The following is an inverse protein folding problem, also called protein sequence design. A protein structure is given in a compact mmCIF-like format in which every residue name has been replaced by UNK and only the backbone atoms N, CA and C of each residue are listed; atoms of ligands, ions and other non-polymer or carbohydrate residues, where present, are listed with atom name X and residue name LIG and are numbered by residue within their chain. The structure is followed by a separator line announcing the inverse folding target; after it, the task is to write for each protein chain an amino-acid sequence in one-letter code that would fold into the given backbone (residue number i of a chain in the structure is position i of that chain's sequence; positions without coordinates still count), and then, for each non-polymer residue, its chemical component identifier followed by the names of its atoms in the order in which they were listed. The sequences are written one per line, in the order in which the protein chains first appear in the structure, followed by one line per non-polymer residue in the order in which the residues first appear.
data_IF_602085101019
#
_entry.id   IF_602085101019
#
_cell.length_a   1.000
_cell.length_b   1.000
_cell.length_c   1.000
_cell.angle_alpha   90.00
_cell.angle_beta   90.00
_cell.angle_gamma   90.00
#
_symmetry.space_group_name_H-M   'P 1'
#
loop_
_entity.id
_entity.type
_entity.pdbx_description
1 polymer ?
#
# COMPACT_ATOMS: atom_id res chain seq x y z
N UNK A 1 -22.37 -10.36 -12.28
CA UNK A 1 -21.04 -11.33 -12.25
C UNK A 1 -19.53 -10.85 -12.69
N UNK A 2 -19.94 -10.11 -14.12
CA UNK A 2 -18.73 -9.61 -14.72
C UNK A 2 -17.99 -7.89 -13.63
N UNK A 3 -18.88 -7.20 -12.94
CA UNK A 3 -18.00 -6.29 -11.83
C UNK A 3 -17.69 -6.87 -10.76
N UNK A 4 -18.08 -8.37 -10.21
CA UNK A 4 -17.74 -9.29 -9.11
C UNK A 4 -16.29 -9.49 -9.55
N UNK A 5 -16.37 -10.31 -10.56
CA UNK A 5 -14.63 -11.00 -11.32
C UNK A 5 -14.03 -9.40 -11.11
N UNK A 6 -13.74 -8.28 -11.66
CA UNK A 6 -13.09 -7.45 -11.55
C UNK A 6 -12.43 -6.93 -10.83
N UNK A 7 -13.63 -7.14 -9.15
CA UNK A 7 -13.48 -5.99 -8.31
C UNK A 7 -12.52 -7.39 -7.41
N UNK A 8 -12.37 -8.99 -7.56
CA UNK A 8 -11.66 -9.95 -7.23
C UNK A 8 -10.34 -9.65 -7.60
N UNK A 9 -10.35 -9.20 -9.29
CA UNK A 9 -8.82 -9.32 -9.82
C UNK A 9 -8.41 -8.18 -9.33
N UNK A 10 -8.99 -6.87 -9.25
CA UNK A 10 -8.23 -5.48 -8.54
C UNK A 10 -7.35 -5.96 -7.31
N UNK A 11 -8.35 -6.34 -6.63
CA UNK A 11 -8.08 -7.02 -4.82
C UNK A 11 -7.03 -8.23 -5.08
N UNK A 12 -6.54 -9.19 -6.09
CA UNK A 12 -5.03 -9.88 -6.21
C UNK A 12 -4.31 -9.28 -6.62
N UNK A 13 -4.37 -8.45 -7.52
CA UNK A 13 -3.48 -7.80 -8.32
C UNK A 13 -2.48 -5.92 -6.89
N UNK A 14 -3.67 -6.08 -6.62
CA UNK A 14 -3.38 -5.19 -4.91
C UNK A 14 -2.56 -6.05 -4.21
N UNK A 15 -2.98 -7.08 -3.91
CA UNK A 15 -2.23 -7.90 -3.20
C UNK A 15 -0.98 -8.56 -3.49
N UNK A 16 -0.62 -8.56 -4.78
CA UNK A 16 1.07 -8.69 -5.68
C UNK A 16 2.19 -7.55 -5.39
N UNK A 17 0.78 -6.41 -5.79
CA UNK A 17 1.69 -4.97 -4.87
C UNK A 17 2.37 -4.75 -4.15
N UNK A 18 1.27 -4.85 -2.97
CA UNK A 18 1.25 -5.08 -1.48
C UNK A 18 2.74 -5.72 -0.66
N UNK A 19 3.02 -7.03 -1.37
CA UNK A 19 3.40 -7.89 -1.09
C UNK A 19 4.93 -7.63 -1.78
N UNK A 20 5.19 -6.78 -2.74
CA UNK A 20 6.29 -6.36 -3.33
C UNK A 20 6.71 -5.24 -2.36
N UNK A 21 5.59 -4.43 -2.36
CA UNK A 21 6.34 -3.24 -1.58
C UNK A 21 6.96 -3.45 -0.59
N UNK A 22 6.00 -4.67 0.40
CA UNK A 22 6.86 -5.08 1.68
C UNK A 22 7.83 -5.66 1.81
N UNK A 23 7.99 -6.34 0.35
CA UNK A 23 9.82 -7.03 0.74
C UNK A 23 10.97 -6.58 0.02
N UNK A 24 10.68 -5.27 -0.80
CA UNK A 24 11.16 -4.97 -2.12
C UNK A 24 11.63 -3.32 -1.43
N UNK A 25 11.18 -2.90 -0.94
CA UNK A 25 11.42 -1.59 -0.43
C UNK A 25 12.26 -1.01 0.49
N UNK A 26 13.57 -0.65 0.12
CA UNK A 26 14.46 0.11 0.84
C UNK A 26 13.49 1.65 1.44
N UNK A 27 13.63 1.79 2.93
CA UNK A 27 12.62 2.39 3.28
C UNK A 27 14.02 3.75 4.08
N UNK A 28 14.79 3.37 4.21
CA UNK A 28 15.80 4.19 4.76
C UNK A 28 17.32 3.72 4.15
N UNK A 29 18.45 4.51 4.19
CA UNK A 29 19.73 4.59 3.95
C UNK A 29 20.41 5.80 4.43
N UNK A 30 21.60 5.14 5.23
CA UNK A 30 22.30 5.89 5.74
C UNK A 30 23.98 5.68 5.30
N UNK A 31 24.44 6.12 5.03
CA UNK A 31 25.42 6.37 4.36
C UNK A 31 26.61 7.42 4.53
N UNK A 32 28.69 7.02 5.31
CA UNK A 32 29.48 8.12 5.36
C UNK A 32 30.24 7.24 5.50
N UNK A 33 31.63 8.25 4.94
CA UNK A 33 32.79 7.83 4.69
C UNK A 33 33.59 7.40 5.88
N UNK A 34 34.57 6.16 6.16
CA UNK A 34 35.33 5.48 7.12
C UNK A 34 36.45 5.51 7.43
N UNK A 35 37.28 5.86 7.98
CA UNK A 35 38.97 5.84 7.61
C UNK A 35 39.63 3.97 7.69
N UNK A 36 40.52 3.90 7.43
CA UNK A 36 41.27 2.87 7.66
C UNK A 36 41.15 2.42 9.06
N UNK A 37 40.92 0.89 9.08
CA UNK A 37 40.90 0.09 10.69
C UNK A 37 39.32 0.50 11.18
N UNK A 38 38.67 1.09 10.30
CA UNK A 38 37.26 0.70 11.00
C UNK A 38 36.80 -0.57 11.26
N UNK A 39 35.99 -1.02 11.46
CA UNK A 39 35.03 -2.45 12.00
C UNK A 39 34.08 -1.96 11.86
N UNK A 40 33.07 -3.65 11.68
CA UNK A 40 31.83 -3.95 11.44
C UNK A 40 31.45 -5.24 10.87
N UNK A 41 30.12 -5.59 11.18
CA UNK A 41 29.75 -6.88 11.59
C UNK A 41 29.25 -7.40 12.69
N UNK A 42 28.90 -8.81 12.66
CA UNK A 42 28.33 -8.85 13.96
C UNK A 42 29.25 -8.46 15.26
N UNK A 43 28.67 -8.73 16.35
CA UNK A 43 29.17 -7.80 17.55
C UNK A 43 29.98 -8.54 17.95
N UNK A 44 30.62 -10.07 17.40
CA UNK A 44 31.03 -11.14 18.10
C UNK A 44 32.23 -11.35 16.97
N UNK A 45 32.04 -10.52 15.76
CA UNK A 45 32.66 -11.12 14.46
C UNK A 45 32.62 -10.24 13.75
N UNK A 46 33.08 -9.02 13.97
CA UNK A 46 33.90 -7.87 13.67
C UNK A 46 35.07 -8.09 12.81
N UNK A 47 34.86 -7.51 11.09
CA UNK A 47 35.88 -7.35 10.25
C UNK A 47 36.40 -6.18 9.93
N UNK A 48 37.93 -5.78 10.14
CA UNK A 48 38.59 -4.67 10.44
C UNK A 48 38.79 -4.51 9.04
N UNK A 49 38.66 -3.46 8.26
CA UNK A 49 39.33 -2.60 7.12
C UNK A 49 40.55 -1.62 6.89
N UNK A 50 41.11 -2.44 6.26
CA UNK A 50 42.36 -2.21 5.98
C UNK A 50 42.79 -1.42 4.66
N UNK A 51 41.35 -0.37 4.48
CA UNK A 51 41.48 0.12 3.34
C UNK A 51 40.48 1.43 4.12
N UNK A 52 40.33 2.42 3.47
CA UNK A 52 39.14 3.73 3.73
C UNK A 52 37.89 3.50 3.22
N UNK A 53 36.66 3.60 3.02
CA UNK A 53 35.65 3.55 2.12
C UNK A 53 34.42 4.33 3.00
N UNK A 54 33.33 4.17 2.20
CA UNK A 54 31.89 4.23 2.40
C UNK A 54 31.36 3.25 3.45
N UNK A 55 30.85 3.31 4.56
CA UNK A 55 30.13 2.36 5.06
C UNK A 55 28.76 2.71 4.87
N UNK A 56 27.35 2.03 4.88
CA UNK A 56 26.03 2.06 4.81
C UNK A 56 25.51 0.77 5.95
N UNK A 57 24.02 1.73 5.68
CA UNK A 57 22.98 0.86 6.73
C UNK A 57 22.29 1.20 5.99
N UNK A 58 21.33 -0.02 5.47
CA UNK A 58 20.37 -0.30 4.41
C UNK A 58 19.39 -0.75 5.58
N UNK A 59 18.17 -0.48 5.63
CA UNK A 59 16.64 -0.56 5.91
C UNK A 59 15.81 -1.06 5.13
N UNK A 60 14.96 -2.21 5.02
CA UNK A 60 14.11 -2.70 3.95
C UNK A 60 12.78 -2.56 4.90
N UNK A 61 11.89 -2.58 3.83
CA UNK A 61 10.44 -2.54 4.86
C UNK A 61 10.27 -1.14 5.93
N UNK A 62 8.51 -0.53 5.15
CA UNK A 62 8.30 0.37 6.26
C UNK A 62 6.48 -0.05 6.74
N UNK A 63 6.00 0.59 7.93
CA UNK A 63 6.93 1.54 8.59
C UNK A 63 7.76 0.04 9.52
N UNK A 64 7.97 -1.14 9.98
CA UNK A 64 8.59 -1.76 10.87
C UNK A 64 9.29 -2.05 10.01
N UNK A 65 10.89 -2.11 9.89
CA UNK A 65 11.91 -2.58 9.57
C UNK A 65 11.98 -4.17 9.33
N UNK A 66 12.07 -4.98 8.09
CA UNK A 66 12.14 -6.59 8.53
C UNK A 66 13.16 -7.32 8.24
N UNK A 67 14.11 -6.62 7.93
CA UNK A 67 15.47 -6.66 7.41
C UNK A 67 16.36 -5.52 7.57
N UNK A 68 17.79 -5.20 8.08
CA UNK A 68 18.55 -4.04 8.03
C UNK A 68 20.18 -5.33 7.77
N UNK A 69 20.51 -4.08 6.94
CA UNK A 69 22.09 -4.59 6.13
C UNK A 69 22.75 -3.86 6.14
N UNK A 70 23.96 -3.93 6.62
CA UNK A 70 25.42 -3.22 6.72
C UNK A 70 26.41 -3.06 5.19
N UNK A 71 26.42 -2.46 4.77
CA UNK A 71 27.15 -2.74 3.57
C UNK A 71 28.21 -1.78 3.68
N UNK A 72 29.94 -2.26 3.84
CA UNK A 72 31.08 -1.68 3.85
C UNK A 72 31.39 -1.77 1.98
N UNK A 73 32.05 -0.57 1.26
CA UNK A 73 32.23 -0.21 0.00
C UNK A 73 33.85 0.43 -0.03
N UNK A 74 34.99 -0.30 0.15
CA UNK A 74 35.98 0.43 -0.20
C UNK A 74 36.41 1.45 -0.84
N UNK A 75 37.07 2.57 -1.12
CA UNK A 75 37.21 3.59 -1.78
C UNK A 75 38.42 2.89 -3.05
N UNK A 76 38.61 3.70 -4.01
CA UNK A 76 39.45 3.17 -5.13
C UNK A 76 38.92 2.18 -6.01
N UNK A 77 40.26 1.64 -6.31
CA UNK A 77 39.80 0.26 -7.24
C UNK A 77 39.67 -1.39 -6.57
N UNK A 78 39.50 -1.40 -5.38
CA UNK A 78 39.38 -2.39 -4.96
C UNK A 78 37.16 -2.34 -4.80
N UNK A 79 36.81 -2.88 -5.69
CA UNK A 79 35.48 -3.49 -5.68
C UNK A 79 34.96 -4.34 -4.59
N UNK A 80 35.35 -4.90 -3.87
CA UNK A 80 35.24 -6.15 -2.89
C UNK A 80 34.25 -5.64 -1.84
N UNK A 81 33.41 -5.08 -2.38
CA UNK A 81 31.38 -4.96 -1.32
C UNK A 81 31.46 -5.28 -0.60
N UNK A 82 31.98 -5.71 0.59
CA UNK A 82 31.61 -6.72 1.65
C UNK A 82 30.20 -6.08 3.09
N UNK A 83 28.87 -7.51 2.72
CA UNK A 83 27.91 -6.90 3.33
C UNK A 83 27.20 -7.75 4.35
N UNK A 84 27.02 -7.23 5.18
CA UNK A 84 26.49 -7.95 6.82
C UNK A 84 24.80 -7.85 6.69
N UNK A 85 24.13 -8.95 7.17
CA UNK A 85 22.64 -8.97 7.69
C UNK A 85 22.63 -8.77 8.86
N UNK A 86 22.93 -7.33 9.72
CA UNK A 86 22.13 -7.12 10.82
C UNK A 86 21.17 -7.64 11.43
N UNK A 87 20.49 -7.46 11.20
CA UNK A 87 18.37 -8.23 11.35
C UNK A 87 18.14 -9.11 9.94
N UNK A 88 18.55 -10.47 10.20
CA UNK A 88 17.76 -11.17 8.71
C UNK A 88 16.31 -10.98 8.73
N UNK A 89 15.78 -11.58 8.15
CA UNK A 89 14.56 -11.18 7.25
C UNK A 89 13.51 -11.87 8.69
N UNK A 90 12.85 -11.27 9.01
CA UNK A 90 11.81 -11.30 9.95
C UNK A 90 10.24 -11.59 9.35
N UNK A 91 9.39 -12.40 9.58
CA UNK A 91 8.53 -12.60 8.85
C UNK A 91 7.23 -11.98 9.23
N UNK A 92 7.04 -11.70 10.78
CA UNK A 92 6.16 -11.18 11.47
C UNK A 92 6.12 -9.56 10.60
N UNK A 93 7.20 -8.80 11.38
CA UNK A 93 7.63 -7.48 10.36
C UNK A 93 7.09 -7.30 8.92
N UNK A 94 7.06 -8.38 7.95
CA UNK A 94 6.41 -8.29 6.72
C UNK A 94 4.94 -8.62 6.59
N UNK A 95 4.29 -9.17 7.66
CA UNK A 95 2.92 -9.44 7.70
C UNK A 95 2.37 -8.25 8.15
N UNK A 96 3.07 -7.30 9.21
CA UNK A 96 2.51 -6.14 9.73
C UNK A 96 3.13 -5.30 8.46
N UNK A 97 4.10 -5.16 7.93
CA UNK A 97 3.80 -4.00 6.40
C UNK A 97 2.81 -4.39 5.31
N UNK A 98 2.37 -5.56 5.14
CA UNK A 98 1.59 -6.02 4.37
C UNK A 98 0.38 -5.58 4.57
N UNK A 99 -0.01 -5.76 5.86
CA UNK A 99 -1.55 -5.37 6.57
C UNK A 99 -1.61 -3.80 6.41
N UNK A 100 -0.35 -2.75 6.78
CA UNK A 100 -0.04 -1.60 6.87
C UNK A 100 -0.36 -0.58 5.20
N UNK A 101 0.16 -1.82 4.50
CA UNK A 101 -0.09 -0.86 2.88
C UNK A 101 -1.29 -1.11 2.48
N UNK A 102 -1.86 -2.60 2.80
CA UNK A 102 -3.74 -2.90 2.54
C UNK A 102 -4.45 -1.97 2.97
N UNK A 103 -4.41 -1.87 4.34
CA UNK A 103 -5.22 -0.66 4.76
C UNK A 103 -4.98 0.81 4.47
N UNK A 104 -3.72 1.13 4.54
CA UNK A 104 -3.73 2.68 4.05
C UNK A 104 -4.47 2.85 2.52
N UNK A 105 -3.91 1.36 1.63
CA UNK A 105 -4.95 1.68 0.23
C UNK A 105 -6.67 1.33 0.54
N UNK A 106 -6.60 0.42 1.35
CA UNK A 106 -8.41 0.80 1.92
C UNK A 106 -9.01 1.89 2.32
N UNK A 107 -8.13 2.61 3.16
CA UNK A 107 -8.36 4.03 3.18
C UNK A 107 -8.85 5.19 2.16
N UNK A 108 -7.37 5.14 1.63
CA UNK A 108 -7.48 5.79 0.00
C UNK A 108 -8.74 5.65 -0.71
N UNK A 109 -9.40 4.22 -0.62
CA UNK A 109 -10.34 4.11 -1.45
C UNK A 109 -11.73 4.54 -0.74
N UNK A 110 -11.47 4.70 0.12
CA UNK A 110 -13.00 4.96 1.50
C UNK A 110 -13.31 6.44 0.92
N UNK A 111 -13.02 7.09 0.91
CA UNK A 111 -13.54 8.78 0.02
C UNK A 111 -14.26 8.52 -1.25
N UNK A 112 -12.58 7.79 -2.10
CA UNK A 112 -13.76 7.54 -3.45
C UNK A 112 -15.33 6.42 -3.33
N UNK A 113 -14.89 6.08 -2.83
CA UNK A 113 -16.24 4.74 -2.62
C UNK A 113 -17.44 5.70 -1.97
N UNK A 114 -16.97 6.51 -1.06
CA UNK A 114 -18.16 7.19 -0.31
C UNK A 114 -19.10 8.48 -1.13
N UNK A 115 -18.68 8.80 -2.05
CA UNK A 115 -18.67 9.89 -2.77
C UNK A 115 -19.19 9.69 -4.34
N UNK A 116 -18.71 7.92 -4.86
CA UNK A 116 -19.44 7.54 -5.64
C UNK A 116 -21.17 7.66 -5.77
N UNK A 117 -21.74 8.59 -5.71
CA UNK A 117 -23.36 8.74 -6.19
C UNK A 117 -23.22 7.83 -7.33
N UNK A 118 -24.06 6.55 -7.84
CA UNK A 118 -24.52 5.89 -9.07
C UNK A 118 -25.70 7.28 -9.34
N UNK A 119 -24.64 8.26 -10.30
CA UNK A 119 -25.82 9.02 -11.87
C UNK A 119 -26.64 7.69 -12.06
N UNK A 120 -27.49 7.48 -11.59
CA UNK A 120 -28.73 6.92 -12.44
C UNK A 120 -28.78 7.91 -13.63
N UNK A 121 -28.57 7.52 -14.63
CA UNK A 121 -29.05 8.46 -15.99
C UNK A 121 -30.43 8.31 -16.00
N UNK A 122 -31.45 9.39 -15.60
CA UNK A 122 -32.71 9.60 -16.03
C UNK A 122 -32.58 9.04 -17.36
N UNK A 123 -33.73 8.18 -17.68
CA UNK A 123 -34.22 7.73 -18.66
C UNK A 123 -34.39 8.45 -19.74
N UNK A 124 -34.37 8.69 -20.64
CA UNK A 124 -34.76 9.91 -21.81
C UNK A 124 -36.49 9.97 -21.65
N UNK A 125 -36.97 10.66 -21.78
CA UNK A 125 -38.16 11.03 -22.21
C UNK A 125 -38.96 10.47 -23.16
N UNK A 126 -39.33 9.85 -23.11
CA UNK A 126 -40.99 9.97 -24.06
C UNK A 126 -41.80 10.91 -23.86
N UNK A 127 -42.28 11.61 -25.04
CA UNK A 127 -43.03 13.22 -25.20
C UNK A 127 -44.20 12.46 -24.99
N UNK A 128 -45.29 13.69 -24.69
CA UNK A 128 -46.48 13.69 -24.08
C UNK A 128 -47.40 13.42 -25.57
N UNK A 129 -49.17 13.04 -25.17
CA UNK A 129 -50.24 12.64 -25.99
C UNK A 129 -51.01 12.31 -24.68
N UNK A 130 -52.36 13.03 -25.78
CA UNK A 130 -53.62 13.40 -24.34
C UNK A 130 -54.76 12.66 -24.46
N UNK A 131 -55.02 12.89 -23.79
CA UNK A 131 -56.67 12.87 -23.17
C UNK A 131 -57.54 11.45 -23.99
N UNK A 132 -58.07 10.61 -23.19
CA UNK A 132 -59.27 10.72 -22.94
C UNK A 132 -59.99 9.12 -21.82
N UNK A 133 -61.10 9.75 -20.74
CA UNK A 133 -62.01 8.80 -20.49
C UNK A 133 -61.57 7.68 -19.84
N UNK A 134 -62.53 7.20 -18.95
CA UNK A 134 -63.54 7.34 -18.35
C UNK A 134 -64.25 6.21 -17.26
N UNK A 135 -64.84 6.87 -15.95
CA UNK A 135 -66.11 6.04 -15.23
C UNK A 135 -64.33 5.32 -13.99
N UNK A 136 -64.64 5.25 -12.56
CA UNK A 136 -65.98 4.97 -11.89
C UNK A 136 -65.54 4.10 -10.28
N UNK A 137 -66.21 4.71 -9.32
CA UNK A 137 -67.44 5.66 -8.83
C UNK A 137 -66.77 6.21 -7.50
N UNK A 138 -67.66 6.79 -5.95
CA UNK A 138 -68.10 6.62 -4.52
C UNK A 138 -67.15 6.20 -3.97
N UNK A 139 -66.58 6.54 -2.91
CA UNK A 139 -67.71 7.72 -1.95
C UNK A 139 -66.74 7.96 -0.20
N UNK A 140 -67.26 8.92 0.44
CA UNK A 140 -67.17 9.35 1.71
C UNK A 140 -66.05 8.38 2.84
N UNK A 141 -65.80 9.11 3.57
CA UNK A 141 -66.26 10.25 4.72
C UNK A 141 -64.82 11.34 5.10
N UNK A 142 -64.64 12.74 5.01
CA UNK A 142 -65.42 13.67 6.30
C UNK A 142 -65.03 12.94 7.43
N UNK A 143 -64.16 14.01 8.33
CA UNK A 143 -63.99 13.97 9.73
C UNK A 143 -63.84 15.87 9.85
N UNK A 144 -64.61 16.50 10.63
CA UNK A 144 -64.55 17.88 10.90
C UNK A 144 -65.03 18.21 12.31
N UNK A 145 -63.88 18.40 12.62
CA UNK A 145 -64.59 18.57 14.08
C UNK A 145 -63.46 19.54 15.05
N UNK A 146 -64.00 21.09 15.11
CA UNK A 146 -63.74 21.68 16.56
C UNK A 146 -64.91 21.15 17.13
#
# INVERSE_FOLDING_TARGET
MKRFKKLVFVLLALMVVAGFLSVFMKSRQYGFAVPKGFAFGAPNNQARMDVEGEYSVTWYGSPAPYKVTETFRPTGDVFNTLSYDEMPLHRFAIVTNFIFWMGLFVAFLAPITIFWRPQNKPSESTPPEEKQKTNKTEKTSENTRD
#
